data_IF_328321785899
#
_entry.id   IF_328321785899
#
_cell.length_a   1.000
_cell.length_b   1.000
_cell.length_c   1.000
_cell.angle_alpha   90.00
_cell.angle_beta   90.00
_cell.angle_gamma   90.00
#
_symmetry.space_group_name_H-M   'P 1'
#
loop_
_entity.id
_entity.type
_entity.pdbx_description
1 polymer ?
#
# COMPACT_ATOMS: atom_id res chain seq x y z
N UNK A 1 23.36 -10.04 -10.24
CA UNK A 1 22.29 -9.69 -10.74
C UNK A 1 20.99 -10.46 -10.68
N UNK A 2 20.40 -9.98 -9.62
CA UNK A 2 19.29 -10.97 -9.37
C UNK A 2 18.44 -10.83 -10.82
N UNK A 3 17.87 -11.92 -11.27
CA UNK A 3 16.69 -12.16 -12.56
C UNK A 3 15.44 -11.34 -12.49
N UNK A 4 15.22 -10.72 -13.13
CA UNK A 4 13.84 -9.91 -12.64
C UNK A 4 12.77 -11.43 -12.47
N UNK A 5 12.25 -12.06 -12.96
CA UNK A 5 11.75 -12.88 -12.19
C UNK A 5 11.91 -13.06 -10.19
N UNK A 6 13.39 -13.16 -10.52
CA UNK A 6 13.76 -13.29 -8.86
C UNK A 6 13.41 -12.10 -8.32
N UNK A 7 13.30 -10.92 -8.19
CA UNK A 7 12.30 -9.80 -7.95
C UNK A 7 10.83 -9.47 -7.71
N UNK A 8 10.36 -10.08 -8.55
CA UNK A 8 8.81 -10.09 -8.06
C UNK A 8 8.53 -10.75 -6.89
N UNK A 9 9.13 -12.45 -6.90
CA UNK A 9 9.21 -13.56 -5.37
C UNK A 9 9.26 -12.27 -4.61
N UNK A 10 10.42 -11.41 -4.47
CA UNK A 10 10.39 -10.58 -3.07
C UNK A 10 9.17 -9.87 -2.59
N UNK A 11 7.87 -9.87 -3.58
CA UNK A 11 6.62 -9.07 -2.79
C UNK A 11 5.54 -9.79 -2.59
N UNK A 12 6.20 -11.50 -2.70
CA UNK A 12 5.39 -12.42 -2.24
C UNK A 12 5.67 -12.54 -1.05
N UNK A 13 6.75 -12.41 -0.71
CA UNK A 13 7.41 -12.88 0.67
C UNK A 13 7.27 -11.69 1.50
N UNK A 14 6.71 -10.49 1.14
CA UNK A 14 5.99 -9.24 2.01
C UNK A 14 5.04 -9.23 2.56
N UNK A 15 4.54 -10.91 2.14
CA UNK A 15 2.79 -10.93 2.40
C UNK A 15 2.75 -11.91 3.14
N UNK A 16 1.68 -11.92 4.60
CA UNK A 16 1.82 -13.20 4.81
C UNK A 16 1.06 -14.13 3.64
N UNK A 17 1.32 -15.76 3.72
CA UNK A 17 1.44 -16.76 2.97
C UNK A 17 1.18 -16.57 1.47
N UNK A 18 1.93 -15.25 0.85
CA UNK A 18 2.20 -14.80 -0.24
C UNK A 18 2.21 -15.58 -1.55
N UNK A 19 2.79 -16.57 -1.51
CA UNK A 19 3.18 -17.80 -2.16
C UNK A 19 2.25 -19.02 -1.62
N UNK A 20 1.58 -18.76 -0.74
CA UNK A 20 0.85 -20.27 -0.19
C UNK A 20 -0.64 -19.95 -0.78
N UNK A 21 -0.98 -19.18 -1.48
CA UNK A 21 -2.61 -19.23 -2.08
C UNK A 21 -2.78 -20.15 -3.09
N UNK A 22 -3.46 -20.58 -3.00
CA UNK A 22 -4.02 -22.34 -3.67
C UNK A 22 -3.82 -21.85 -5.26
N UNK A 23 -3.21 -21.96 -6.43
CA UNK A 23 -3.62 -21.41 -7.68
C UNK A 23 -3.10 -20.53 -8.19
N UNK A 24 -2.32 -19.64 -7.62
CA UNK A 24 -1.71 -18.44 -7.87
C UNK A 24 -0.77 -18.13 -7.67
N UNK A 25 0.02 -18.06 -9.20
CA UNK A 25 1.43 -17.40 -9.11
C UNK A 25 1.82 -15.69 -8.99
N UNK A 26 0.59 -15.46 -9.18
CA UNK A 26 0.76 -14.42 -8.97
C UNK A 26 0.25 -13.48 -8.42
N UNK A 27 -0.07 -13.57 -6.88
CA UNK A 27 -1.06 -12.70 -6.02
C UNK A 27 -0.84 -10.98 -5.99
N UNK A 28 -1.98 -10.26 -6.38
CA UNK A 28 -2.16 -9.24 -6.68
C UNK A 28 -2.64 -8.56 -7.79
N UNK A 29 -2.61 -9.61 -9.15
CA UNK A 29 -2.47 -9.34 -10.15
C UNK A 29 -4.13 -10.02 -10.44
N UNK A 30 -4.78 -9.41 -11.93
CA UNK A 30 -5.64 -10.26 -12.59
C UNK A 30 -6.38 -11.80 -12.95
N UNK A 31 -4.67 -12.34 -13.28
CA UNK A 31 -4.10 -13.46 -13.57
C UNK A 31 -3.46 -14.10 -13.06
N UNK A 32 -3.99 -15.40 -12.96
CA UNK A 32 -2.53 -16.59 -12.45
C UNK A 32 -0.79 -15.78 -12.17
N UNK A 33 -0.55 -16.20 -13.74
CA UNK A 33 0.95 -15.77 -14.14
C UNK A 33 1.00 -14.27 -14.09
N UNK A 34 0.24 -14.19 -13.80
CA UNK A 34 0.52 -12.01 -13.72
C UNK A 34 -0.13 -11.20 -14.81
N UNK A 35 -0.27 -9.89 -14.87
CA UNK A 35 -0.83 -8.69 -15.65
C UNK A 35 -1.27 -7.92 -14.83
N UNK A 36 -2.16 -7.10 -15.01
CA UNK A 36 -2.79 -5.57 -14.04
C UNK A 36 -3.26 -5.63 -13.10
N UNK A 37 -2.74 -5.13 -12.08
CA UNK A 37 -2.86 -5.18 -10.85
C UNK A 37 -4.45 -5.50 -10.34
N UNK A 38 -5.32 -6.32 -9.91
CA UNK A 38 -6.47 -6.64 -9.31
C UNK A 38 -6.39 -5.50 -8.14
N UNK A 39 -7.69 -5.42 -7.39
CA UNK A 39 -7.74 -3.98 -6.21
C UNK A 39 -6.66 -4.33 -5.11
N UNK A 40 -6.37 -5.69 -4.82
CA UNK A 40 -5.62 -5.92 -3.63
C UNK A 40 -4.29 -5.52 -4.14
N UNK A 41 -3.70 -5.89 -5.63
CA UNK A 41 -2.46 -5.58 -5.58
C UNK A 41 -2.67 -3.57 -5.83
N UNK A 42 -3.43 -3.02 -6.50
CA UNK A 42 -3.13 -1.40 -5.89
C UNK A 42 -3.10 -1.16 -4.55
N UNK A 43 -4.13 -1.59 -3.52
CA UNK A 43 -4.22 -1.15 -2.27
C UNK A 43 -2.12 -1.65 -1.70
N UNK A 44 -2.19 -2.65 -2.32
CA UNK A 44 -0.55 -3.08 -1.36
C UNK A 44 0.61 -1.85 -2.11
N UNK A 45 0.09 -1.59 -3.73
CA UNK A 45 0.84 -0.03 -4.04
C UNK A 45 0.91 0.77 -3.48
N UNK A 46 -0.92 0.94 -3.02
CA UNK A 46 -0.75 2.17 -2.00
C UNK A 46 -0.15 2.18 -0.74
N UNK A 47 -0.15 1.11 0.02
CA UNK A 47 0.72 0.63 1.08
C UNK A 47 2.45 0.47 0.83
N UNK A 48 2.63 0.99 -0.04
CA UNK A 48 4.42 1.00 -0.46
C UNK A 48 5.07 -0.61 -1.13
N UNK A 49 4.08 -0.85 -1.37
CA UNK A 49 4.54 -2.45 -1.07
C UNK A 49 4.97 -2.96 0.72
N UNK A 50 4.36 -2.40 1.56
CA UNK A 50 4.25 -2.78 2.87
C UNK A 50 3.05 -3.68 3.32
N UNK A 51 3.23 -4.71 4.37
CA UNK A 51 1.98 -4.92 4.84
C UNK A 51 1.59 -4.19 6.24
N UNK A 52 1.25 -3.19 6.16
CA UNK A 52 0.72 -2.00 6.90
C UNK A 52 -0.54 -2.69 7.62
N UNK A 53 -0.87 -2.29 9.13
CA UNK A 53 -1.99 -2.61 9.32
C UNK A 53 -3.66 -2.03 8.85
N UNK A 54 -3.41 -0.85 8.06
CA UNK A 54 -4.24 -0.36 7.78
C UNK A 54 -4.39 -1.42 5.99
N UNK A 55 -3.30 -1.77 5.51
CA UNK A 55 -3.88 -2.63 4.39
C UNK A 55 -4.00 -3.86 4.68
N UNK A 56 -3.83 -4.57 5.90
CA UNK A 56 -4.08 -6.08 6.65
C UNK A 56 -6.03 -5.77 6.62
N UNK A 57 -5.78 -4.54 7.34
CA UNK A 57 -7.30 -4.26 7.81
C UNK A 57 -8.41 -4.55 6.60
N UNK A 58 -7.68 -4.00 5.19
CA UNK A 58 -8.80 -3.35 4.16
C UNK A 58 -9.19 -4.94 3.30
N UNK A 59 -10.37 -4.86 3.26
CA UNK A 59 -11.41 -5.34 2.58
C UNK A 59 -11.32 -5.18 0.84
N UNK A 60 -10.13 -5.57 0.21
CA UNK A 60 -9.70 -5.17 -1.11
C UNK A 60 -10.67 -5.48 -2.04
N UNK A 61 -11.00 -6.44 -2.02
CA UNK A 61 -12.35 -7.21 -3.25
C UNK A 61 -13.52 -6.80 -2.86
N UNK A 62 -14.22 -5.83 -1.56
CA UNK A 62 -15.76 -5.96 -1.16
C UNK A 62 -16.57 -7.70 -0.76
N UNK A 63 -15.62 -8.11 -0.85
CA UNK A 63 -16.14 -9.58 -0.03
C UNK A 63 -16.94 -9.68 1.10
N UNK A 64 -16.23 -8.83 2.39
CA UNK A 64 -16.58 -8.56 3.91
C UNK A 64 -15.48 -9.02 4.47
N UNK A 65 -14.59 -9.85 3.56
CA UNK A 65 -13.25 -10.38 4.48
C UNK A 65 -12.10 -9.19 4.57
N UNK A 66 -10.86 -9.15 5.70
CA UNK A 66 -10.25 -8.04 4.97
C UNK A 66 -9.26 -9.03 4.99
N UNK A 67 -8.24 -8.42 3.79
CA UNK A 67 -6.97 -8.91 3.72
C UNK A 67 -6.09 -9.70 4.67
N UNK A 68 -5.69 -9.41 5.79
CA UNK A 68 -5.27 -10.31 6.88
C UNK A 68 -6.33 -11.48 7.42
N UNK A 69 -7.38 -11.62 7.23
CA UNK A 69 -8.01 -12.71 7.61
C UNK A 69 -8.03 -14.08 6.29
N UNK A 70 -7.93 -13.33 5.08
CA UNK A 70 -7.86 -14.25 3.88
C UNK A 70 -6.31 -14.99 3.57
N UNK A 71 -5.40 -13.97 4.46
CA UNK A 71 -3.59 -13.94 4.08
C UNK A 71 -3.36 -15.21 5.40
N UNK A 72 -4.05 -15.51 6.37
CA UNK A 72 -3.80 -16.12 7.97
C UNK A 72 -3.25 -15.13 8.59
N UNK A 73 -3.35 -13.89 8.79
CA UNK A 73 -2.96 -12.48 9.46
C UNK A 73 -4.45 -11.51 10.05
N UNK A 74 -4.99 -12.55 10.68
CA UNK A 74 -6.07 -11.91 11.27
C UNK A 74 -6.03 -10.36 12.33
N UNK A 75 -4.61 -10.22 12.63
CA UNK A 75 -4.45 -9.69 14.04
C UNK A 75 -3.59 -8.74 12.97
N UNK A 76 -3.22 -8.81 12.43
CA UNK A 76 -1.98 -7.75 11.62
C UNK A 76 -0.76 -7.13 12.30
N UNK A 77 -0.20 -8.74 12.53
CA UNK A 77 1.23 -8.99 13.51
C UNK A 77 2.36 -9.38 12.07
N UNK A 78 1.91 -9.50 11.31
CA UNK A 78 3.23 -10.06 10.06
C UNK A 78 3.93 -8.81 9.55
N UNK A 79 5.21 -9.12 9.90
CA UNK A 79 6.15 -7.76 9.67
C UNK A 79 7.05 -8.92 8.76
N UNK A 80 7.53 -8.46 7.91
CA UNK A 80 8.39 -9.26 6.64
C UNK A 80 9.18 -8.63 7.32
N UNK A 81 10.87 -10.08 7.49
CA UNK A 81 12.24 -10.14 8.18
C UNK A 81 11.90 -9.67 9.69
N UNK A 82 10.85 -9.70 10.34
CA UNK A 82 11.48 -8.70 11.58
C UNK A 82 10.18 -9.97 12.54
N UNK A 83 9.04 -10.52 12.20
CA UNK A 83 7.87 -11.01 12.98
C UNK A 83 7.09 -11.25 11.71
N UNK A 84 7.25 -12.74 10.89
CA UNK A 84 6.52 -13.59 10.04
C UNK A 84 5.74 -14.26 10.44
N UNK A 85 5.14 -13.64 11.47
CA UNK A 85 4.06 -14.80 11.88
C UNK A 85 2.98 -14.90 11.51
N UNK A 86 2.18 -15.86 11.28
CA UNK A 86 0.45 -16.02 10.69
C UNK A 86 -0.03 -16.95 11.36
N UNK A 87 -1.24 -16.56 12.12
CA UNK A 87 -2.05 -17.59 12.58
C UNK A 87 -2.50 -18.99 11.72
N UNK A 88 -2.68 -18.54 10.67
CA UNK A 88 -2.84 -20.18 9.93
C UNK A 88 -2.23 -19.75 8.37
N UNK A 89 -1.82 -21.25 7.91
CA UNK A 89 -1.04 -21.20 6.29
C UNK A 89 -2.19 -22.22 5.66
N UNK A 90 -3.52 -22.68 6.05
CA UNK A 90 -3.94 -23.37 5.63
C UNK A 90 -5.48 -23.21 5.31
N UNK A 91 -6.07 -22.98 4.13
CA UNK A 91 -7.06 -22.07 4.19
C UNK A 91 -7.44 -20.85 3.75
N UNK A 92 -6.16 -20.40 3.74
CA UNK A 92 -6.25 -19.03 2.95
C UNK A 92 -6.72 -19.29 1.51
N UNK A 93 -7.06 -17.69 1.50
CA UNK A 93 -7.54 -17.29 0.11
C UNK A 93 -7.57 -16.35 -0.54
N UNK A 94 -8.01 -15.98 -2.25
CA UNK A 94 -7.60 -14.56 -2.46
C UNK A 94 -7.81 -13.42 -2.63
N UNK A 95 -6.85 -12.65 -1.64
CA UNK A 95 -7.77 -11.67 -1.27
C UNK A 95 -8.19 -10.50 -2.51
N UNK A 96 -8.26 -10.72 -3.63
CA UNK A 96 -8.25 -9.83 -4.59
C UNK A 96 -9.39 -10.41 -5.91
N UNK A 97 -10.25 -11.48 -5.19
CA UNK A 97 -10.92 -11.91 -6.04
C UNK A 97 -12.61 -12.37 -4.81
N UNK A 98 -13.34 -11.78 -4.80
CA UNK A 98 -14.42 -11.73 -4.20
C UNK A 98 -15.38 -13.37 -4.49
N UNK A 99 -14.79 -13.99 -5.07
CA UNK A 99 -15.83 -15.25 -5.03
C UNK A 99 -15.00 -16.28 -4.20
N UNK A 100 -13.45 -15.96 -3.90
CA UNK A 100 -12.44 -17.02 -3.29
C UNK A 100 -12.19 -16.49 -1.67
N UNK A 101 -13.45 -17.07 -0.68
CA UNK A 101 -13.04 -16.70 0.17
C UNK A 101 -12.86 -17.81 1.53
N UNK A 102 -12.17 -17.29 2.62
CA UNK A 102 -11.71 -17.96 3.71
C UNK A 102 -12.86 -18.56 4.90
N UNK A 103 -12.70 -19.70 5.56
CA UNK A 103 -13.65 -19.97 5.82
C UNK A 103 -13.53 -19.31 7.56
N UNK A 104 -14.94 -18.63 7.83
CA UNK A 104 -14.70 -17.68 9.34
C UNK A 104 -14.72 -18.12 10.48
N UNK A 105 -14.77 -19.78 10.74
CA UNK A 105 -13.82 -20.54 11.27
C UNK A 105 -12.90 -20.09 11.75
N UNK A 106 -11.66 -19.92 11.03
CA UNK A 106 -10.41 -19.85 11.31
C UNK A 106 -10.00 -18.42 11.78
N UNK A 107 -10.93 -17.74 12.02
CA UNK A 107 -10.68 -16.71 13.34
C UNK A 107 -11.96 -16.16 14.00
N UNK A 108 -12.98 -17.48 14.59
CA UNK A 108 -13.82 -17.44 15.12
C UNK A 108 -12.79 -17.38 16.97
N UNK A 109 -13.26 -16.49 17.56
CA UNK A 109 -12.59 -16.71 19.25
C UNK A 109 -11.03 -16.19 18.85
N UNK A 110 -10.73 -15.99 17.83
CA UNK A 110 -8.97 -14.99 18.32
C UNK A 110 -9.05 -13.48 18.77
N UNK A 111 -8.57 -13.45 19.83
CA UNK A 111 -8.46 -12.27 20.63
C UNK A 111 -6.77 -11.78 19.98
N UNK A 112 -6.62 -10.36 19.57
CA UNK A 112 -5.41 -9.71 18.80
C UNK A 112 -5.00 -8.97 20.26
N UNK A 113 -3.56 -9.24 20.51
CA UNK A 113 -3.16 -8.50 21.45
C UNK A 113 -2.99 -9.16 22.72
N UNK A 114 -2.76 -10.52 23.22
CA UNK A 114 -2.58 -11.25 23.82
C UNK A 114 -1.43 -11.76 23.88
N UNK A 115 -1.03 -11.90 22.65
CA UNK A 115 0.65 -12.57 22.49
C UNK A 115 1.37 -11.37 22.10
N UNK A 116 1.44 -10.39 21.85
CA UNK A 116 2.24 -9.40 21.59
C UNK A 116 3.01 -8.57 23.27
N UNK A 117 4.02 -9.72 23.61
CA UNK A 117 5.17 -8.99 23.75
C UNK A 117 6.02 -10.16 24.33
N UNK A 118 7.35 -10.37 23.64
CA UNK A 118 8.57 -10.79 24.14
C UNK A 118 8.90 -9.56 25.17
N UNK A 119 9.45 -9.11 26.40
CA UNK A 119 9.77 -8.80 27.46
C UNK A 119 11.53 -8.27 26.68
N UNK A 120 10.87 -6.88 26.06
CA UNK A 120 12.17 -5.61 25.82
C UNK A 120 12.60 -5.79 27.13
N UNK A 121 13.95 -6.14 27.10
CA UNK A 121 14.67 -5.35 28.50
C UNK A 121 15.51 -4.09 27.90
N UNK A 122 14.77 -2.99 28.08
CA UNK A 122 15.48 -1.46 28.51
C UNK A 122 16.82 -1.43 28.86
N UNK A 123 17.80 -1.87 27.79
CA UNK A 123 19.04 -1.01 28.27
C UNK A 123 19.25 0.71 27.78
N UNK A 124 19.46 1.05 28.87
CA UNK A 124 19.89 2.27 28.90
C UNK A 124 21.54 2.30 28.19
N UNK A 125 21.24 3.19 27.50
CA UNK A 125 22.85 3.93 27.22
C UNK A 125 22.65 5.20 26.90
N UNK A 126 23.24 5.88 27.81
CA UNK A 126 23.45 6.98 28.04
C UNK A 126 24.47 7.82 26.89
N UNK A 127 24.23 9.21 26.97
CA UNK A 127 25.16 10.17 25.45
C UNK A 127 26.62 10.55 26.74
N UNK A 128 27.35 10.45 26.10
CA UNK A 128 28.44 11.10 26.20
C UNK A 128 29.52 11.28 24.38
N UNK A 129 29.62 12.97 24.91
CA UNK A 129 30.57 13.46 23.86
C UNK A 129 31.92 13.84 24.18
N UNK A 130 32.25 13.82 23.25
CA UNK A 130 33.97 14.72 22.58
C UNK A 130 35.41 14.17 22.39
N UNK A 131 35.74 14.97 21.57
CA UNK A 131 37.35 15.13 21.36
C UNK A 131 38.47 13.91 21.01
N UNK A 132 38.99 13.99 19.56
CA UNK A 132 39.49 14.57 18.96
C UNK A 132 41.17 14.68 19.16
N UNK A 133 41.89 14.47 18.24
CA UNK A 133 43.42 14.36 17.53
C UNK A 133 43.68 13.50 15.66
N UNK A 134 43.64 14.63 14.96
CA UNK A 134 44.44 14.59 13.61
C UNK A 134 46.04 14.29 13.79
N UNK A 135 47.17 14.12 12.95
CA UNK A 135 47.17 14.60 11.46
C UNK A 135 47.67 13.78 10.75
N UNK A 136 47.98 13.65 9.02
CA UNK A 136 48.97 14.31 8.23
C UNK A 136 48.49 14.42 6.73
N UNK A 137 48.87 15.07 6.08
CA UNK A 137 48.79 15.26 4.48
C UNK A 137 48.93 14.40 3.35
N UNK A 138 48.86 14.59 2.32
CA UNK A 138 49.27 15.47 1.27
C UNK A 138 48.52 15.89 -0.19
N UNK A 139 48.53 17.12 -0.38
CA UNK A 139 48.13 18.28 -1.40
C UNK A 139 47.68 17.53 -2.64
N UNK A 140 47.31 18.38 -3.55
CA UNK A 140 47.92 18.92 -5.15
C UNK A 140 46.31 20.21 -5.58
N UNK A 141 46.88 21.18 -5.14
CA UNK A 141 46.33 22.44 -6.24
C UNK A 141 44.69 22.82 -6.32
N UNK A 142 44.17 23.71 -5.90
CA UNK A 142 43.85 25.10 -7.15
C UNK A 142 43.69 25.40 -7.79
N UNK A 143 42.34 26.08 -8.29
CA UNK A 143 41.66 27.10 -8.12
C UNK A 143 40.45 27.65 -9.39
N UNK A 144 39.97 29.11 -8.87
CA UNK A 144 38.90 29.04 -8.26
C UNK A 144 37.02 29.22 -9.12
N UNK A 145 36.50 29.54 -8.30
CA UNK A 145 35.39 31.16 -8.26
C UNK A 145 33.65 31.00 -8.00
N UNK A 146 33.78 31.74 -6.84
CA UNK A 146 32.97 32.51 -6.46
C UNK A 146 31.06 32.10 -6.45
N UNK A 147 30.69 31.86 -5.06
CA UNK A 147 28.96 31.43 -5.12
C UNK A 147 28.78 32.91 -4.43
N UNK A 148 27.69 33.97 -4.81
CA UNK A 148 27.66 35.32 -4.63
C UNK A 148 26.16 34.43 -3.76
N UNK A 149 25.58 34.94 -2.17
CA UNK A 149 24.48 35.26 -1.22
C UNK A 149 23.78 36.14 -1.98
N UNK A 150 22.59 35.88 -2.15
CA UNK A 150 21.38 37.08 -2.41
C UNK A 150 19.89 36.68 -1.62
N UNK A 151 20.20 37.03 -0.56
CA UNK A 151 18.64 37.18 0.33
C UNK A 151 17.60 38.24 -0.18
N UNK A 152 16.63 37.30 0.17
CA UNK A 152 15.00 38.25 0.30
C UNK A 152 14.52 38.50 -1.05
N UNK A 153 13.35 37.86 -1.07
CA UNK A 153 11.64 38.18 -1.91
C UNK A 153 11.35 37.18 -2.17
N UNK A 154 9.83 36.70 -1.24
CA UNK A 154 8.60 36.32 -1.79
C UNK A 154 7.70 37.75 -2.19
N UNK A 155 6.56 37.81 -3.51
CA UNK A 155 5.96 37.05 -3.39
C UNK A 155 5.23 36.68 -4.81
N UNK A 156 5.35 35.41 -4.93
CA UNK A 156 4.33 34.88 -6.20
C UNK A 156 3.39 33.70 -5.99
N UNK A 157 3.06 33.70 -5.09
CA UNK A 157 1.75 32.70 -4.19
C UNK A 157 0.39 33.29 -4.74
N UNK A 158 -0.22 33.69 -5.62
CA UNK A 158 -1.27 34.01 -6.36
C UNK A 158 -1.54 33.40 -7.30
N UNK A 159 -1.08 32.68 -8.21
CA UNK A 159 -1.42 32.83 -9.71
C UNK A 159 -1.46 31.00 -9.57
N UNK A 160 -0.97 30.18 -8.47
CA UNK A 160 -1.19 29.00 -8.48
C UNK A 160 -2.71 28.38 -8.03
N UNK A 161 -3.36 29.11 -7.21
CA UNK A 161 -4.67 28.45 -6.85
C UNK A 161 -5.56 28.79 -7.60
N UNK A 162 -5.30 29.52 -8.47
CA UNK A 162 -6.64 30.06 -9.24
C UNK A 162 -6.95 28.78 -10.35
N UNK A 163 -5.78 28.54 -10.84
CA UNK A 163 -6.05 27.02 -11.77
C UNK A 163 -6.04 25.59 -11.32
N UNK A 164 -6.10 25.29 -9.77
CA UNK A 164 -6.75 24.08 -9.12
C UNK A 164 -8.33 24.68 -8.99
N UNK A 165 -8.59 25.72 -9.18
CA UNK A 165 -10.21 25.83 -8.30
C UNK A 165 -11.21 25.45 -9.71
N UNK A 166 -10.42 26.07 -11.03
CA UNK A 166 -11.11 26.06 -12.63
C UNK A 166 -11.10 23.92 -12.80
N UNK A 167 -9.61 23.77 -12.76
CA UNK A 167 -9.66 22.39 -13.38
C UNK A 167 -10.71 21.58 -12.04
N UNK A 168 -10.84 21.54 -11.11
CA UNK A 168 -11.34 20.57 -9.93
C UNK A 168 -13.34 21.41 -10.81
N UNK A 169 -13.23 22.52 -10.82
CA UNK A 169 -14.91 22.67 -10.96
C UNK A 169 -15.46 21.92 -13.04
N UNK A 170 -13.86 22.17 -13.90
CA UNK A 170 -14.58 21.27 -14.85
C UNK A 170 -15.08 19.79 -14.43
N UNK A 171 -14.34 19.10 -13.36
CA UNK A 171 -13.81 17.58 -13.55
C UNK A 171 -15.48 17.44 -12.69
N UNK A 172 -15.81 18.16 -12.07
CA UNK A 172 -17.41 17.88 -11.47
C UNK A 172 -18.53 18.49 -12.48
N UNK A 173 -18.36 19.43 -13.30
CA UNK A 173 -19.08 19.14 -14.20
C UNK A 173 -19.24 18.47 -15.46
N UNK A 174 -17.81 18.28 -15.29
CA UNK A 174 -17.89 17.07 -16.50
C UNK A 174 -18.41 15.30 -15.82
N UNK A 175 -18.08 15.06 -14.28
CA UNK A 175 -18.57 13.88 -13.67
C UNK A 175 -20.10 13.78 -13.61
N UNK A 176 -21.01 15.18 -13.40
CA UNK A 176 -22.34 15.58 -13.34
C UNK A 176 -23.03 15.00 -14.65
N UNK A 177 -22.42 15.92 -15.63
CA UNK A 177 -22.78 16.07 -17.38
C UNK A 177 -22.49 13.88 -17.97
N UNK A 178 -21.51 13.15 -17.27
CA UNK A 178 -21.45 11.77 -17.59
C UNK A 178 -22.56 11.07 -16.68
N UNK A 179 -22.70 11.45 -15.44
CA UNK A 179 -23.72 10.54 -14.90
C UNK A 179 -25.27 11.26 -15.09
N UNK A 180 -25.65 12.21 -15.72
CA UNK A 180 -26.70 12.88 -16.23
C UNK A 180 -26.99 11.97 -17.58
N UNK A 181 -26.00 11.93 -18.55
CA UNK A 181 -25.97 10.79 -19.75
C UNK A 181 -26.32 9.33 -19.39
N UNK A 182 -25.44 9.17 -18.84
CA UNK A 182 -25.78 7.77 -18.47
C UNK A 182 -27.07 7.14 -17.71
N UNK A 183 -27.97 8.24 -16.96
CA UNK A 183 -29.21 7.88 -16.37
C UNK A 183 -30.56 8.40 -17.74
N UNK A 184 -29.91 9.15 -18.39
CA UNK A 184 -31.15 9.38 -20.29
C UNK A 184 -31.00 8.27 -20.89
N UNK A 185 -29.67 7.90 -21.21
CA UNK A 185 -28.92 6.51 -22.25
C UNK A 185 -29.84 5.23 -21.59
N UNK A 186 -30.13 4.87 -20.39
CA UNK A 186 -31.04 3.43 -19.50
C UNK A 186 -32.35 4.01 -20.22
N UNK A 187 -32.98 2.75 -21.38
CA UNK A 187 -34.21 2.61 -21.80
C UNK A 187 -35.00 2.33 -20.64
N UNK A 188 -36.00 3.55 -20.35
CA UNK A 188 -36.90 3.48 -19.31
C UNK A 188 -38.01 2.39 -20.02
N UNK A 189 -38.68 1.36 -19.71
CA UNK A 189 -39.37 0.65 -20.24
C UNK A 189 -40.88 1.33 -20.09
N UNK A 190 -41.07 1.85 -21.19
CA UNK A 190 -41.90 2.49 -21.37
C UNK A 190 -43.09 1.52 -21.78
N UNK A 191 -43.63 0.91 -20.94
CA UNK A 191 -44.59 -0.27 -20.83
C UNK A 191 -45.86 0.49 -19.90
N UNK A 192 -46.55 0.46 -20.50
CA UNK A 192 -48.30 0.57 -20.13
C UNK A 192 -48.73 2.69 -19.65
N UNK A 193 -49.65 3.04 -21.14
CA UNK A 193 -50.71 3.22 -20.71
C UNK A 193 -51.81 3.63 -21.54
N UNK A 194 -52.80 3.29 -22.07
CA UNK A 194 -53.65 4.05 -23.12
C UNK A 194 -53.99 3.75 -24.51
N UNK A 195 -55.01 3.34 -24.55
CA UNK A 195 -55.85 3.39 -26.53
C UNK A 195 -56.11 1.77 -26.57
#
# INVERSE_FOLDING_TARGET
>A
MVPLADAYKLFQKKLPNGANVPGVEALGHEREAGGPNNDFGLDFVEAMFVWTRSFCEKDSDGDGQTNGQELGDPCCEFQFRQQEHVRWTQGVSHPGDPALKADPALWEGIECGVDAAPEAKEAEVAETKAAEKQPVETAVAHEPRSQHEFTAGAPALHASVMLSAAALAGLMIYVVAMRTRRVRSLPIFRQQRRG
#
